data_IF_933078185136
#
_entry.id   IF_933078185136
#
_cell.length_a   1.000
_cell.length_b   1.000
_cell.length_c   1.000
_cell.angle_alpha   90.00
_cell.angle_beta   90.00
_cell.angle_gamma   90.00
#
_symmetry.space_group_name_H-M   'P 1'
#
loop_
_entity.id
_entity.type
_entity.pdbx_description
1 polymer ?
#
# COMPACT_ATOMS: atom_id res chain seq x y z
N UNK A 1 -10.51 17.75 82.97
CA UNK A 1 -11.71 16.06 82.03
C UNK A 1 -10.88 16.35 80.94
N UNK A 2 -10.31 15.27 80.44
CA UNK A 2 -9.60 15.29 78.91
C UNK A 2 -10.36 14.35 78.34
N UNK A 3 -11.05 14.38 77.63
CA UNK A 3 -11.89 12.82 76.87
C UNK A 3 -11.05 12.79 75.79
N UNK A 4 -10.43 11.82 75.47
CA UNK A 4 -10.02 11.00 74.35
C UNK A 4 -10.64 10.18 73.68
N UNK A 5 -11.04 10.60 72.35
CA UNK A 5 -11.69 9.17 71.23
C UNK A 5 -11.01 9.04 70.51
N UNK A 6 -10.78 7.81 70.47
CA UNK A 6 -9.88 6.99 69.36
C UNK A 6 -11.09 6.66 67.95
N UNK A 7 -9.82 7.55 66.62
CA UNK A 7 -10.10 7.45 65.60
C UNK A 7 -10.27 5.92 65.35
N UNK A 8 -11.48 5.31 65.13
CA UNK A 8 -11.14 3.68 64.17
C UNK A 8 -11.45 3.88 63.16
N UNK A 9 -9.91 3.57 62.21
CA UNK A 9 -9.27 3.42 60.94
C UNK A 9 -10.02 2.36 60.37
N UNK A 10 -11.53 2.37 59.29
CA UNK A 10 -11.79 1.25 58.66
C UNK A 10 -11.32 1.06 57.51
N UNK A 11 -10.09 0.35 57.51
CA UNK A 11 -9.74 -0.41 55.75
C UNK A 11 -10.44 -1.12 55.54
N UNK A 12 -11.50 -0.12 54.40
CA UNK A 12 -12.00 -0.73 53.07
C UNK A 12 -11.21 -2.18 52.41
N UNK A 13 -10.70 -2.85 52.77
CA UNK A 13 -9.66 -4.08 51.49
C UNK A 13 -10.80 -4.06 50.23
N UNK A 14 -10.68 -2.77 49.26
CA UNK A 14 -11.49 -3.31 47.95
C UNK A 14 -10.56 -3.83 47.24
N UNK A 15 -11.11 -5.60 47.36
CA UNK A 15 -10.61 -6.88 46.47
C UNK A 15 -11.16 -6.31 45.12
N UNK A 16 -10.42 -5.80 44.61
CA UNK A 16 -10.37 -6.15 43.08
C UNK A 16 -10.19 -7.42 42.01
N UNK A 17 -11.25 -7.86 42.50
CA UNK A 17 -10.77 -9.56 41.94
C UNK A 17 -10.98 -9.04 40.30
N UNK A 18 -9.56 -9.10 39.80
CA UNK A 18 -9.46 -8.90 38.15
C UNK A 18 -9.70 -10.32 38.13
N UNK A 19 -11.53 -10.70 37.13
CA UNK A 19 -11.50 -11.68 36.70
C UNK A 19 -10.53 -11.61 35.26
N UNK A 20 -9.62 -11.98 35.86
CA UNK A 20 -8.87 -12.57 34.43
C UNK A 20 -9.86 -13.64 33.42
N UNK A 21 -11.18 -12.48 32.53
CA UNK A 21 -11.74 -13.54 31.35
C UNK A 21 -10.58 -14.49 30.85
N UNK A 22 -10.85 -15.62 30.92
CA UNK A 22 -9.78 -16.54 30.47
C UNK A 22 -10.04 -16.73 29.02
N UNK A 23 -9.34 -16.40 27.91
CA UNK A 23 -9.25 -16.31 26.65
C UNK A 23 -9.94 -17.11 26.42
N UNK A 24 -11.18 -17.47 25.61
CA UNK A 24 -11.96 -18.58 24.97
C UNK A 24 -10.74 -18.87 24.07
N UNK A 25 -10.54 -19.91 24.20
CA UNK A 25 -9.53 -20.76 23.30
C UNK A 25 -10.07 -21.86 22.35
N UNK A 26 -11.70 -21.92 22.60
CA UNK A 26 -11.76 -23.18 21.90
C UNK A 26 -11.77 -22.25 19.80
N UNK A 27 -11.76 -23.23 19.34
CA UNK A 27 -11.68 -23.39 17.83
C UNK A 27 -12.86 -23.05 17.23
N UNK A 28 -13.78 -22.79 16.44
CA UNK A 28 -15.19 -22.88 15.92
C UNK A 28 -15.15 -23.63 14.92
N UNK A 29 -15.69 -24.45 13.85
CA UNK A 29 -15.75 -24.58 12.91
C UNK A 29 -17.64 -24.12 11.96
N UNK A 30 -18.34 -23.81 13.48
CA UNK A 30 -19.79 -23.03 12.56
C UNK A 30 -19.88 -21.40 13.54
N UNK A 31 -20.63 -20.77 13.00
CA UNK A 31 -20.78 -19.72 13.40
C UNK A 31 -22.27 -18.85 12.65
N UNK A 32 -23.13 -17.94 13.24
CA UNK A 32 -23.64 -17.33 13.02
C UNK A 32 -23.51 -16.78 11.96
N UNK A 33 -22.19 -15.77 12.17
CA UNK A 33 -21.73 -15.00 11.21
C UNK A 33 -20.46 -15.18 10.87
N UNK A 34 -20.08 -15.67 9.29
CA UNK A 34 -18.63 -16.23 9.10
C UNK A 34 -17.54 -14.97 9.12
N UNK A 35 -16.62 -15.23 8.78
CA UNK A 35 -15.61 -14.36 9.00
C UNK A 35 -15.59 -14.12 7.37
N UNK A 36 -14.93 -12.56 7.04
CA UNK A 36 -14.92 -11.93 6.09
C UNK A 36 -13.19 -11.00 5.72
N UNK A 37 -12.74 -11.61 4.70
CA UNK A 37 -11.59 -10.25 4.57
C UNK A 37 -11.98 -9.01 4.04
N UNK A 38 -11.03 -7.84 5.15
CA UNK A 38 -11.60 -7.03 5.18
C UNK A 38 -10.64 -6.22 3.75
N UNK A 39 -11.58 -5.91 2.31
CA UNK A 39 -10.97 -5.57 1.44
C UNK A 39 -11.92 -4.23 1.10
N UNK A 40 -11.06 -3.24 1.14
CA UNK A 40 -12.02 -2.10 0.54
C UNK A 40 -12.67 -1.93 -0.81
N UNK A 41 -12.05 -3.03 -2.02
CA UNK A 41 -13.04 -2.71 -2.93
C UNK A 41 -14.46 -3.25 -3.07
N UNK A 42 -14.63 -3.89 -1.40
CA UNK A 42 -15.87 -4.94 -1.61
C UNK A 42 -16.91 -4.28 -0.83
N UNK A 43 -16.03 -3.00 -0.32
CA UNK A 43 -17.42 -2.58 1.01
C UNK A 43 -18.90 -2.27 0.88
N UNK A 44 -19.79 -2.49 1.58
CA UNK A 44 -20.60 -2.14 1.33
C UNK A 44 -21.19 -0.42 0.78
N UNK A 45 -20.47 0.37 1.45
CA UNK A 45 -20.46 1.87 1.58
C UNK A 45 -19.72 2.57 0.16
N UNK A 46 -19.42 1.63 -0.62
CA UNK A 46 -18.70 2.42 -2.04
C UNK A 46 -19.81 0.96 -2.84
N UNK A 47 -20.71 0.50 -2.29
CA UNK A 47 -21.74 -0.36 -3.51
C UNK A 47 -22.86 -0.44 -3.40
N UNK A 48 -23.39 0.82 -2.71
CA UNK A 48 -25.02 0.92 -2.66
C UNK A 48 -26.08 -0.09 -3.24
N UNK A 49 -26.61 -0.71 -2.46
CA UNK A 49 -27.41 -1.93 -3.16
C UNK A 49 -26.39 -3.32 -3.23
N UNK A 50 -25.78 -3.32 -2.98
CA UNK A 50 -25.16 -5.03 -3.02
C UNK A 50 -25.62 -5.80 -1.66
N UNK A 51 -25.89 -6.61 -1.69
CA UNK A 51 -26.38 -7.81 -0.67
C UNK A 51 -25.17 -8.09 0.37
N UNK A 52 -25.08 -8.47 1.69
CA UNK A 52 -24.13 -9.45 2.24
C UNK A 52 -23.41 -10.11 1.48
N UNK A 53 -24.02 -11.06 0.62
CA UNK A 53 -23.81 -12.31 -0.28
C UNK A 53 -22.60 -11.95 -1.37
N UNK A 54 -22.94 -11.01 -2.02
CA UNK A 54 -22.85 -9.80 -3.31
C UNK A 54 -20.71 -8.95 -2.56
N UNK A 55 -21.52 -8.54 -0.95
CA UNK A 55 -19.79 -8.26 -0.80
C UNK A 55 -18.87 -9.90 -0.39
N UNK A 56 -19.57 -10.83 0.32
CA UNK A 56 -18.94 -12.09 0.39
C UNK A 56 -17.91 -12.20 -0.72
N UNK A 57 -19.12 -12.31 -2.23
CA UNK A 57 -18.30 -13.09 -3.31
C UNK A 57 -17.18 -11.97 -3.77
N UNK A 58 -17.23 -10.71 -3.51
CA UNK A 58 -16.30 -9.85 -3.67
C UNK A 58 -15.12 -10.07 -3.41
N UNK A 59 -15.07 -10.07 -1.92
CA UNK A 59 -13.81 -10.33 -0.58
C UNK A 59 -13.32 -11.95 -1.34
N UNK A 60 -13.89 -12.58 -1.42
CA UNK A 60 -13.49 -14.11 -1.29
C UNK A 60 -12.89 -13.80 -3.05
N UNK A 61 -12.93 -13.20 -4.35
CA UNK A 61 -12.72 -13.28 -4.75
C UNK A 61 -11.23 -12.44 -5.35
N UNK A 62 -11.26 -11.65 -4.67
CA UNK A 62 -10.20 -9.91 -4.35
C UNK A 62 -8.91 -10.79 -3.60
N UNK A 63 -9.80 -11.25 -2.39
CA UNK A 63 -8.24 -12.45 -1.46
C UNK A 63 -7.69 -13.18 -2.44
N UNK A 64 -8.53 -14.24 -3.03
CA UNK A 64 -7.60 -15.25 -4.06
C UNK A 64 -6.28 -14.26 -5.30
N UNK A 65 -6.97 -13.24 -5.70
CA UNK A 65 -6.27 -12.48 -6.41
C UNK A 65 -4.80 -12.04 -5.81
N UNK A 66 -4.96 -11.36 -4.60
CA UNK A 66 -3.57 -10.60 -3.78
C UNK A 66 -3.21 -11.98 -3.62
N UNK A 67 -3.93 -12.96 -3.15
CA UNK A 67 -2.75 -14.42 -2.88
C UNK A 67 -1.93 -14.46 -4.21
N UNK A 68 -2.59 -14.89 -5.15
CA UNK A 68 -2.37 -15.06 -6.69
C UNK A 68 -1.17 -14.55 -6.73
N UNK A 69 -1.35 -12.86 -6.66
CA UNK A 69 -0.07 -11.86 -6.96
C UNK A 69 1.06 -12.02 -6.35
N UNK A 70 1.12 -12.62 -5.04
CA UNK A 70 2.08 -12.70 -3.91
C UNK A 70 2.67 -14.43 -4.24
N UNK A 71 1.81 -15.22 -4.42
CA UNK A 71 2.35 -16.28 -4.76
C UNK A 71 3.68 -16.52 -5.66
N UNK A 72 5.12 -17.22 -4.85
CA UNK A 72 5.95 -17.34 -6.10
C UNK A 72 6.05 -19.03 -6.42
N UNK A 73 5.77 -19.37 -7.55
CA UNK A 73 5.91 -20.83 -7.89
C UNK A 73 7.38 -21.01 -7.60
N UNK A 74 7.42 -22.05 -6.63
CA UNK A 74 9.04 -23.17 -6.02
C UNK A 74 9.58 -23.73 -7.23
N UNK A 75 10.48 -23.45 -7.63
CA UNK A 75 11.89 -23.73 -9.08
C UNK A 75 11.58 -25.42 -8.83
N UNK A 76 11.77 -26.02 -7.60
CA UNK A 76 11.24 -27.68 -7.96
C UNK A 76 9.95 -28.18 -8.24
N UNK A 77 9.35 -27.62 -7.93
CA UNK A 77 7.79 -27.53 -8.75
C UNK A 77 7.46 -27.32 -10.07
N UNK A 78 8.08 -25.97 -10.39
CA UNK A 78 8.54 -25.70 -11.77
C UNK A 78 8.96 -26.28 -12.98
N UNK A 79 10.21 -26.98 -12.44
CA UNK A 79 10.93 -27.58 -13.00
C UNK A 79 10.51 -29.91 -13.20
N UNK A 80 9.20 -29.46 -12.21
CA UNK A 80 8.68 -30.43 -12.32
C UNK A 80 7.27 -31.19 -12.83
N UNK A 81 6.64 -29.83 -12.91
CA UNK A 81 5.79 -29.48 -14.13
C UNK A 81 4.67 -30.10 -12.98
N UNK A 82 4.72 -29.44 -11.80
CA UNK A 82 3.54 -30.03 -10.59
C UNK A 82 3.04 -28.80 -10.43
N UNK A 83 1.20 -29.27 -11.09
CA UNK A 83 0.47 -28.25 -11.04
C UNK A 83 -0.82 -29.06 -10.13
N UNK A 84 -1.23 -28.32 -9.31
CA UNK A 84 -2.85 -28.89 -8.40
C UNK A 84 -3.44 -27.41 -7.56
N UNK A 85 -3.79 -28.44 -6.22
CA UNK A 85 -4.53 -27.43 -5.07
C UNK A 85 -3.87 -27.94 -3.72
N UNK A 86 -3.05 -27.02 -3.56
CA UNK A 86 -2.83 -26.83 -2.37
C UNK A 86 -3.57 -25.97 -1.00
N UNK A 87 -4.25 -27.08 -0.04
CA UNK A 87 -5.20 -26.55 0.81
C UNK A 87 -4.57 -26.37 2.17
N UNK A 88 -4.64 -24.85 2.10
CA UNK A 88 -4.14 -25.06 3.65
C UNK A 88 -5.67 -24.31 4.85
N UNK A 89 -5.30 -24.53 6.28
CA UNK A 89 -6.51 -24.13 6.66
C UNK A 89 -5.35 -23.08 7.72
N UNK A 90 -6.23 -21.92 8.60
CA UNK A 90 -5.78 -21.23 9.46
C UNK A 90 -7.46 -21.02 10.71
N UNK A 91 -6.63 -20.29 11.61
CA UNK A 91 -7.68 -19.96 12.77
C UNK A 91 -7.70 -18.72 12.38
N UNK A 92 -8.86 -17.67 12.50
CA UNK A 92 -9.40 -16.19 12.19
C UNK A 92 -9.31 -16.05 13.95
N UNK A 93 -8.68 -15.34 14.28
CA UNK A 93 -8.82 -14.82 15.98
C UNK A 93 -9.89 -13.68 15.83
N UNK A 94 -10.24 -13.16 16.93
CA UNK A 94 -11.31 -12.21 17.15
C UNK A 94 -10.53 -10.92 16.99
N UNK A 95 -9.34 -10.83 17.15
CA UNK A 95 -8.44 -9.27 16.28
C UNK A 95 -8.47 -9.34 14.74
N UNK A 96 -9.15 -10.06 14.06
CA UNK A 96 -8.62 -10.26 12.89
C UNK A 96 -7.72 -11.01 11.93
N UNK A 97 -6.74 -10.86 12.71
CA UNK A 97 -5.27 -11.56 12.72
C UNK A 97 -5.63 -13.11 12.02
N UNK A 98 -4.60 -13.59 11.59
CA UNK A 98 -4.52 -15.41 11.05
C UNK A 98 -3.48 -16.14 12.17
N UNK A 99 -3.73 -17.30 13.01
CA UNK A 99 -3.06 -18.03 13.10
C UNK A 99 -2.91 -19.43 13.15
N UNK A 100 -2.52 -20.09 13.47
CA UNK A 100 -1.85 -21.70 13.50
C UNK A 100 -1.93 -21.65 11.82
N UNK A 101 -1.47 -21.48 10.93
CA UNK A 101 -1.43 -21.54 8.98
C UNK A 101 -0.85 -23.58 9.22
N UNK A 102 -1.50 -24.49 8.75
CA UNK A 102 -1.36 -25.68 8.30
C UNK A 102 -2.14 -26.13 7.35
N UNK A 103 -0.55 -27.07 6.74
CA UNK A 103 -0.69 -27.18 4.80
C UNK A 103 -1.82 -29.01 5.53
N UNK A 104 -3.24 -28.76 4.71
CA UNK A 104 -3.84 -30.11 5.14
C UNK A 104 -4.32 -30.65 4.05
N UNK A 105 -3.26 -30.54 2.58
CA UNK A 105 -3.39 -30.82 1.30
C UNK A 105 -1.98 -30.19 0.70
N UNK A 106 -0.86 -31.10 -0.05
CA UNK A 106 0.36 -30.58 -1.04
C UNK A 106 0.48 -31.52 -2.09
N UNK A 107 0.60 -30.37 -3.11
CA UNK A 107 0.84 -31.00 -3.98
C UNK A 107 2.75 -31.15 -4.33
N UNK A 108 3.72 -30.97 -3.32
CA UNK A 108 4.51 -31.23 -2.99
C UNK A 108 5.62 -29.83 -4.13
N UNK A 109 6.78 -30.02 -4.13
CA UNK A 109 7.99 -29.11 -4.83
C UNK A 109 8.08 -27.72 -4.19
N UNK A 110 7.81 -28.08 -2.92
CA UNK A 110 7.57 -26.42 -1.93
C UNK A 110 6.36 -25.74 -2.19
N UNK A 111 5.18 -26.35 -3.03
CA UNK A 111 4.30 -25.80 -3.25
C UNK A 111 3.42 -25.09 -1.86
N UNK A 112 3.42 -25.92 -0.98
CA UNK A 112 3.12 -26.10 0.69
C UNK A 112 3.88 -25.03 1.66
N UNK A 113 4.78 -25.11 1.95
CA UNK A 113 5.39 -23.88 2.24
C UNK A 113 5.05 -22.41 1.84
N UNK A 114 5.54 -22.85 0.19
CA UNK A 114 5.06 -21.29 -0.13
C UNK A 114 3.64 -21.01 -0.23
N UNK A 115 2.93 -21.25 0.15
CA UNK A 115 1.01 -21.14 0.58
C UNK A 115 0.97 -20.57 1.98
N UNK A 116 2.05 -21.21 2.97
CA UNK A 116 1.90 -20.93 4.07
C UNK A 116 2.80 -19.81 3.71
N UNK A 117 3.63 -19.77 3.85
CA UNK A 117 4.78 -18.45 3.45
C UNK A 117 3.66 -17.01 2.99
N UNK A 118 2.71 -17.12 2.03
CA UNK A 118 2.09 -15.96 1.79
C UNK A 118 0.79 -15.72 2.56
N UNK A 119 0.24 -16.36 2.99
CA UNK A 119 -0.62 -16.05 4.05
C UNK A 119 0.01 -15.14 5.07
N UNK A 120 1.06 -15.97 5.74
CA UNK A 120 1.54 -15.19 6.58
C UNK A 120 2.11 -14.39 6.28
N UNK A 121 2.53 -13.74 5.26
CA UNK A 121 2.86 -12.13 4.18
C UNK A 121 2.14 -11.86 4.50
N UNK A 122 0.45 -12.32 4.19
CA UNK A 122 -0.53 -11.37 4.18
C UNK A 122 -0.45 -10.35 5.39
N UNK A 123 -0.60 -11.43 6.59
CA UNK A 123 -1.37 -10.88 7.61
C UNK A 123 -0.16 -10.36 8.29
N UNK A 124 0.67 -10.84 7.87
CA UNK A 124 2.24 -9.49 8.57
C UNK A 124 2.12 -7.89 7.67
N UNK A 125 1.66 -7.94 6.94
CA UNK A 125 1.60 -6.81 5.60
C UNK A 125 0.17 -6.05 6.05
N UNK A 126 -0.31 -6.70 7.09
CA UNK A 126 -2.23 -6.30 7.50
C UNK A 126 -3.28 -6.12 7.01
N UNK A 127 -3.01 -7.62 6.44
CA UNK A 127 -4.37 -8.44 6.17
C UNK A 127 -5.23 -8.36 7.07
N UNK A 128 -6.34 -8.11 7.41
CA UNK A 128 -7.12 -8.54 8.24
C UNK A 128 -8.51 -8.94 8.08
N UNK A 129 -9.25 -10.05 8.77
CA UNK A 129 -10.80 -10.09 8.79
C UNK A 129 -11.39 -10.01 10.09
N UNK A 130 -12.86 -9.55 9.25
CA UNK A 130 -13.74 -9.37 10.04
C UNK A 130 -14.12 -10.75 10.76
N UNK A 131 -13.82 -11.32 12.16
CA UNK A 131 -14.12 -11.86 12.76
C UNK A 131 -15.35 -13.02 12.88
N UNK A 132 -15.48 -14.25 12.79
CA UNK A 132 -16.73 -15.18 12.69
C UNK A 132 -17.68 -14.12 14.45
N UNK A 133 -18.67 -14.49 14.12
CA UNK A 133 -19.73 -13.99 15.35
C UNK A 133 -20.09 -15.47 15.89
N UNK A 134 -20.56 -15.46 17.16
CA UNK A 134 -21.43 -16.54 17.46
C UNK A 134 -21.85 -16.07 19.36
N UNK A 135 -23.18 -15.68 19.33
CA UNK A 135 -24.09 -14.97 20.45
C UNK A 135 -23.43 -14.06 20.48
N UNK A 136 -23.87 -12.80 19.40
CA UNK A 136 -23.36 -11.24 19.72
C UNK A 136 -21.81 -11.70 19.46
N UNK A 137 -20.82 -12.26 19.85
CA UNK A 137 -19.35 -11.99 20.56
C UNK A 137 -18.45 -12.64 19.08
N UNK A 138 -17.53 -11.80 19.26
CA UNK A 138 -16.11 -12.32 18.33
C UNK A 138 -15.60 -13.52 18.36
N UNK A 139 -15.34 -15.02 17.98
CA UNK A 139 -15.14 -16.01 18.17
C UNK A 139 -13.72 -16.43 17.18
N UNK A 140 -12.92 -17.34 18.13
CA UNK A 140 -11.81 -18.08 16.84
C UNK A 140 -12.72 -18.95 15.75
N UNK A 141 -12.45 -18.84 14.53
CA UNK A 141 -12.91 -19.43 13.57
C UNK A 141 -12.27 -20.58 12.94
N UNK A 142 -11.89 -21.53 12.81
CA UNK A 142 -10.82 -22.40 11.50
C UNK A 142 -11.76 -21.66 9.84
N UNK A 143 -10.93 -21.45 9.17
CA UNK A 143 -10.81 -21.46 7.74
C UNK A 143 -10.03 -22.16 6.91
N UNK A 144 -10.60 -22.75 6.43
CA UNK A 144 -9.32 -23.37 4.81
C UNK A 144 -10.05 -22.52 3.48
N UNK A 145 -8.49 -22.63 3.17
CA UNK A 145 -8.08 -21.61 1.44
C UNK A 145 -7.76 -22.98 0.79
N UNK A 146 -8.27 -23.26 -0.35
CA UNK A 146 -7.25 -23.89 -1.20
C UNK A 146 -6.83 -22.98 -1.90
N UNK A 147 -5.33 -22.95 -2.65
CA UNK A 147 -4.49 -22.53 -3.20
C UNK A 147 -4.03 -22.97 -4.21
N UNK A 148 -4.52 -22.67 -5.98
CA UNK A 148 -4.19 -22.93 -7.08
C UNK A 148 -3.12 -22.81 -7.49
N UNK A 149 -2.02 -23.76 -7.50
CA UNK A 149 -0.79 -23.64 -8.44
C UNK A 149 -1.06 -24.05 -9.78
N UNK A 150 -1.11 -23.20 -10.56
CA UNK A 150 -0.77 -23.39 -12.50
C UNK A 150 0.57 -22.78 -13.08
N UNK A 151 1.03 -23.53 -13.87
CA UNK A 151 1.68 -23.24 -14.58
C UNK A 151 1.83 -22.27 -15.64
N UNK A 152 0.22 -21.55 -15.42
CA UNK A 152 0.29 -20.74 -16.63
C UNK A 152 1.07 -19.57 -16.41
N UNK A 153 1.59 -18.98 -17.25
CA UNK A 153 2.00 -17.45 -17.66
C UNK A 153 1.15 -16.63 -16.89
N UNK A 154 1.34 -15.96 -15.73
CA UNK A 154 0.66 -14.72 -15.48
C UNK A 154 0.61 -14.11 -16.80
N UNK A 155 -0.74 -13.51 -16.76
CA UNK A 155 -0.70 -12.40 -18.16
C UNK A 155 -0.03 -11.60 -18.34
N UNK A 156 0.65 -11.46 -19.10
CA UNK A 156 1.89 -10.25 -19.42
C UNK A 156 1.43 -8.94 -18.67
N UNK A 157 -0.14 -8.59 -18.92
CA UNK A 157 -0.97 -7.25 -19.34
C UNK A 157 -2.29 -7.32 -17.94
N UNK A 158 -2.55 -6.39 -17.21
CA UNK A 158 -3.84 -6.19 -16.74
C UNK A 158 -4.81 -5.35 -17.46
N UNK A 159 -6.25 -5.78 -17.09
CA UNK A 159 -7.13 -4.45 -18.15
C UNK A 159 -7.05 -3.62 -17.08
N UNK A 160 -7.09 -2.78 -17.66
CA UNK A 160 -7.52 -1.26 -16.86
C UNK A 160 -8.86 -0.66 -16.30
N UNK A 161 -9.43 0.76 -16.13
CA UNK A 161 -10.47 0.61 -15.92
C UNK A 161 -11.69 1.21 -17.01
N UNK A 162 -10.55 1.60 -18.11
CA UNK A 162 -11.20 1.76 -19.82
C UNK A 162 -11.34 0.69 -20.48
N UNK A 163 -11.11 -0.80 -20.13
CA UNK A 163 -11.11 -1.93 -20.69
C UNK A 163 -9.62 -2.21 -21.58
N UNK A 164 -8.73 -1.40 -21.49
CA UNK A 164 -7.11 -1.53 -22.67
C UNK A 164 -6.29 -2.56 -21.43
N UNK A 165 -5.60 -3.14 -22.23
CA UNK A 165 -4.75 -4.28 -21.63
C UNK A 165 -3.69 -2.94 -21.99
N UNK A 166 -2.43 -3.37 -20.38
CA UNK A 166 -1.50 -2.79 -19.80
C UNK A 166 -0.59 -3.75 -19.70
N UNK A 167 0.00 -3.51 -20.52
CA UNK A 167 1.49 -4.47 -19.98
C UNK A 167 2.44 -4.16 -19.06
N UNK A 168 2.99 -5.19 -18.03
CA UNK A 168 3.28 -5.15 -16.86
C UNK A 168 4.99 -5.80 -17.49
N UNK A 169 4.80 -7.00 -18.09
CA UNK A 169 6.12 -7.61 -19.16
C UNK A 169 6.28 -7.19 -20.14
N UNK A 170 7.29 -6.99 -20.34
CA UNK A 170 7.43 -6.95 -21.85
C UNK A 170 8.86 -6.96 -22.07
N UNK A 171 9.28 -7.21 -23.43
CA UNK A 171 10.72 -7.19 -23.73
C UNK A 171 11.78 -5.85 -24.17
N UNK A 172 10.95 -5.06 -24.55
CA UNK A 172 11.32 -3.45 -24.20
C UNK A 172 10.63 -2.37 -23.28
N UNK A 173 11.16 -1.84 -22.51
CA UNK A 173 10.25 -0.94 -22.19
C UNK A 173 9.90 0.55 -22.92
N UNK A 174 8.45 1.51 -22.68
CA UNK A 174 9.02 2.53 -23.76
C UNK A 174 9.91 3.52 -23.27
N UNK A 175 10.51 4.00 -24.81
CA UNK A 175 12.09 5.03 -24.82
C UNK A 175 10.74 6.63 -24.83
N UNK A 176 11.88 7.57 -24.57
CA UNK A 176 11.27 8.88 -25.28
C UNK A 176 12.25 8.93 -26.27
N UNK A 177 12.04 9.50 -27.36
CA UNK A 177 12.97 10.69 -28.22
C UNK A 177 14.05 10.94 -27.60
N UNK A 178 15.14 10.54 -28.12
CA UNK A 178 16.51 11.05 -27.84
C UNK A 178 16.55 9.93 -26.41
N UNK A 179 16.22 9.10 -25.93
CA UNK A 179 16.46 8.57 -24.78
C UNK A 179 16.00 8.93 -23.52
N UNK A 180 16.47 8.86 -22.38
CA UNK A 180 16.66 9.57 -21.09
C UNK A 180 16.79 11.09 -21.02
N UNK A 181 17.91 11.47 -21.82
CA UNK A 181 18.62 12.52 -21.24
C UNK A 181 17.51 13.44 -22.98
N UNK A 182 16.71 12.91 -23.72
CA UNK A 182 15.47 13.54 -24.75
C UNK A 182 14.43 14.01 -23.67
N UNK A 183 13.90 13.09 -22.93
CA UNK A 183 12.85 13.28 -21.69
C UNK A 183 13.35 14.22 -20.83
N UNK A 184 14.64 14.09 -20.11
CA UNK A 184 15.03 15.29 -19.22
C UNK A 184 15.12 16.28 -19.99
N UNK A 185 15.63 16.47 -20.61
CA UNK A 185 15.42 18.07 -21.69
C UNK A 185 13.98 18.23 -22.03
N UNK A 186 12.84 17.88 -22.70
CA UNK A 186 11.53 17.76 -22.81
C UNK A 186 10.91 18.63 -21.47
N UNK A 187 11.40 17.81 -20.33
CA UNK A 187 10.60 18.14 -19.26
C UNK A 187 11.49 19.69 -18.78
N UNK A 188 12.72 19.50 -18.80
CA UNK A 188 13.44 21.11 -18.11
C UNK A 188 13.03 22.25 -19.26
N UNK A 189 12.85 21.75 -20.43
CA UNK A 189 12.78 23.11 -20.84
C UNK A 189 11.09 23.11 -21.57
N UNK A 190 10.15 22.01 -21.31
CA UNK A 190 9.02 22.24 -21.41
C UNK A 190 7.76 22.52 -20.13
N UNK A 191 8.74 22.19 -18.83
CA UNK A 191 8.07 22.95 -17.56
C UNK A 191 7.99 24.52 -17.38
N UNK A 192 6.20 24.78 -17.12
CA UNK A 192 6.89 26.06 -17.10
C UNK A 192 6.18 26.21 -15.17
N UNK A 193 6.78 26.97 -14.32
CA UNK A 193 6.69 27.43 -12.67
C UNK A 193 5.06 27.93 -12.77
N UNK A 194 3.95 27.74 -12.66
CA UNK A 194 2.74 29.08 -12.56
C UNK A 194 3.08 30.24 -12.10
N UNK A 195 2.71 31.36 -13.10
CA UNK A 195 3.38 32.44 -12.28
C UNK A 195 2.82 33.10 -11.22
N UNK A 196 1.42 32.45 -11.21
CA UNK A 196 1.07 33.13 -9.73
C UNK A 196 1.48 32.73 -8.60
N UNK A 197 2.52 31.62 -8.89
CA UNK A 197 3.41 31.47 -7.11
C UNK A 197 4.48 31.76 -7.23
N UNK A 198 5.10 32.23 -8.39
CA UNK A 198 6.61 32.79 -8.44
C UNK A 198 7.04 33.15 -7.05
N UNK A 199 6.36 33.62 -6.14
CA UNK A 199 7.08 34.22 -5.30
C UNK A 199 6.67 33.81 -3.64
N UNK A 200 5.84 32.40 -3.89
CA UNK A 200 5.67 31.52 -2.76
C UNK A 200 6.58 30.46 -2.31
N UNK A 201 7.30 29.71 -3.32
CA UNK A 201 8.73 29.35 -2.92
C UNK A 201 8.26 27.74 -2.84
N UNK A 202 7.16 27.53 -3.37
CA UNK A 202 6.40 26.28 -3.80
C UNK A 202 7.36 25.59 -4.49
N UNK A 203 7.85 23.91 -3.66
CA UNK A 203 8.99 23.10 -4.24
C UNK A 203 8.57 21.92 -3.95
N UNK A 204 8.55 20.70 -5.38
CA UNK A 204 7.98 19.73 -5.07
C UNK A 204 7.59 18.98 -6.53
N UNK A 205 7.06 18.02 -6.20
CA UNK A 205 6.95 16.60 -7.30
C UNK A 205 6.05 16.48 -7.82
N UNK A 206 5.16 16.68 -8.77
CA UNK A 206 3.89 15.97 -9.58
C UNK A 206 4.79 14.78 -10.39
N UNK A 207 3.88 13.36 -9.71
CA UNK A 207 4.22 12.61 -10.55
C UNK A 207 2.55 11.81 -11.47
N UNK A 208 3.31 11.80 -12.67
CA UNK A 208 1.99 11.09 -13.34
C UNK A 208 2.49 9.85 -13.80
N UNK A 209 1.10 9.01 -13.93
CA UNK A 209 1.26 8.01 -14.52
C UNK A 209 0.93 7.69 -15.86
N UNK A 210 1.65 7.87 -16.96
CA UNK A 210 1.40 7.65 -18.43
C UNK A 210 1.43 6.58 -18.75
N UNK A 211 -0.07 6.15 -19.46
CA UNK A 211 -0.11 5.24 -20.63
C UNK A 211 0.34 5.21 -21.75
N UNK A 212 1.60 4.62 -22.41
CA UNK A 212 2.12 4.99 -23.58
C UNK A 212 1.51 4.13 -24.30
N UNK A 213 0.76 4.51 -25.71
CA UNK A 213 0.20 3.92 -26.41
C UNK A 213 0.78 3.18 -27.33
N UNK A 214 0.35 1.70 -27.87
CA UNK A 214 1.56 1.38 -29.21
C UNK A 214 1.41 2.54 -30.47
N UNK A 215 0.58 3.42 -30.05
CA UNK A 215 1.05 4.30 -31.64
C UNK A 215 1.46 5.93 -31.05
N UNK A 216 2.29 5.61 -30.13
CA UNK A 216 2.99 6.61 -29.23
C UNK A 216 2.00 7.62 -28.48
N UNK A 217 1.50 7.64 -28.33
CA UNK A 217 0.05 8.86 -27.89
C UNK A 217 -0.25 8.35 -26.66
N UNK A 218 -0.41 9.29 -25.48
CA UNK A 218 -0.42 8.97 -24.50
C UNK A 218 -1.64 9.76 -23.15
N UNK A 219 -1.74 8.74 -22.72
CA UNK A 219 -2.98 9.09 -21.87
C UNK A 219 -2.49 9.22 -20.35
N UNK A 220 -3.08 10.09 -19.80
CA UNK A 220 -2.80 10.26 -17.89
C UNK A 220 -3.71 8.93 -17.51
N UNK A 221 -3.27 7.82 -16.35
CA UNK A 221 -3.91 7.28 -15.59
C UNK A 221 -4.33 7.43 -14.42
N UNK A 222 -3.16 8.04 -13.64
CA UNK A 222 -2.97 9.15 -12.28
C UNK A 222 -2.32 10.06 -12.25
N UNK A 223 -2.46 11.31 -11.03
CA UNK A 223 -2.10 12.03 -10.62
C UNK A 223 -1.09 11.99 -9.04
N UNK A 224 -0.46 12.23 -8.56
CA UNK A 224 -0.07 12.09 -7.44
C UNK A 224 0.48 13.42 -6.89
N UNK A 225 -0.29 14.59 -6.38
CA UNK A 225 1.26 15.46 -5.70
C UNK A 225 1.74 15.24 -4.40
N UNK A 226 2.72 15.08 -4.38
CA UNK A 226 3.17 14.52 -3.42
C UNK A 226 3.66 15.85 -2.43
N UNK A 227 3.84 17.23 -3.03
CA UNK A 227 4.18 18.61 -1.87
C UNK A 227 2.80 19.40 -1.98
N UNK A 228 1.91 18.90 -2.03
CA UNK A 228 0.09 19.79 -1.87
C UNK A 228 0.56 21.26 -2.89
N UNK A 229 1.30 20.89 -3.95
CA UNK A 229 1.56 22.15 -5.09
C UNK A 229 0.33 22.65 -5.70
N UNK A 230 -0.85 22.09 -5.58
CA UNK A 230 -1.73 22.94 -6.01
C UNK A 230 -2.56 22.06 -7.40
N UNK A 231 -3.70 22.57 -7.64
CA UNK A 231 -4.25 22.42 -9.16
C UNK A 231 -3.13 22.91 -10.20
N UNK A 232 -2.76 23.99 -9.97
CA UNK A 232 -2.12 24.99 -11.30
C UNK A 232 -1.05 24.32 -11.32
N UNK A 233 -0.34 23.61 -11.08
CA UNK A 233 0.98 22.53 -10.93
C UNK A 233 0.57 21.37 -11.91
N UNK A 234 -0.55 20.55 -10.97
CA UNK A 234 -0.96 19.72 -12.02
C UNK A 234 -1.44 20.18 -13.25
N UNK A 235 -2.37 20.98 -13.12
CA UNK A 235 -2.41 21.21 -14.99
C UNK A 235 -0.98 21.26 -15.76
N UNK A 236 -0.58 22.10 -15.22
CA UNK A 236 0.66 22.17 -16.22
C UNK A 236 1.72 20.94 -16.03
N UNK A 237 1.98 19.84 -15.15
CA UNK A 237 2.03 18.61 -15.72
C UNK A 237 1.50 18.13 -16.53
N UNK A 238 0.01 17.84 -16.60
CA UNK A 238 -1.22 17.67 -17.44
C UNK A 238 -0.28 18.34 -18.94
N UNK A 239 -0.56 19.38 -19.00
CA UNK A 239 -0.29 20.12 -20.19
C UNK A 239 1.26 19.59 -20.85
N UNK A 240 2.16 19.71 -19.84
CA UNK A 240 3.49 19.08 -20.63
C UNK A 240 3.13 17.46 -21.19
N UNK A 241 2.89 16.55 -20.36
CA UNK A 241 2.70 15.35 -20.57
C UNK A 241 1.63 15.10 -21.59
N UNK A 242 0.92 15.69 -22.36
CA UNK A 242 0.09 16.08 -23.18
C UNK A 242 0.83 16.54 -24.40
N UNK A 243 1.82 17.18 -24.13
CA UNK A 243 2.86 17.81 -25.56
C UNK A 243 3.86 16.55 -25.87
N UNK A 244 4.39 15.45 -24.55
CA UNK A 244 4.63 14.43 -25.16
C UNK A 244 4.82 13.48 -25.65
N UNK A 245 3.04 13.48 -26.48
CA UNK A 245 1.92 12.65 -26.95
C UNK A 245 2.76 12.29 -28.58
N UNK A 246 3.07 11.31 -29.33
CA UNK A 246 3.85 11.10 -30.42
C UNK A 246 5.49 11.07 -30.20
N UNK A 247 6.04 11.41 -28.95
CA UNK A 247 7.35 10.87 -28.96
C UNK A 247 7.91 10.31 -28.04
N UNK A 248 6.78 9.54 -27.82
CA UNK A 248 7.48 8.04 -27.43
C UNK A 248 7.41 6.73 -28.26
N UNK A 249 8.72 6.30 -28.15
CA UNK A 249 9.20 4.71 -28.80
C UNK A 249 7.95 3.69 -27.89
N UNK A 250 6.89 3.18 -28.17
CA UNK A 250 6.42 2.33 -26.94
C UNK A 250 6.74 0.97 -26.87
N UNK A 251 6.38 0.36 -26.12
CA UNK A 251 7.24 -1.09 -25.24
C UNK A 251 6.90 -2.43 -26.31
N UNK A 252 7.42 -3.00 -26.43
CA UNK A 252 7.57 -3.96 -27.19
C UNK A 252 7.21 -5.40 -26.23
N UNK A 253 5.92 -6.53 -26.71
CA UNK A 253 5.79 -7.80 -26.34
C UNK A 253 5.53 -8.72 -27.32
N UNK A 254 6.25 -9.66 -27.47
CA UNK A 254 6.43 -10.71 -28.89
C UNK A 254 6.79 -9.88 -29.48
N UNK A 255 7.69 -8.80 -29.70
CA UNK A 255 7.67 -7.79 -31.17
C UNK A 255 6.42 -7.32 -31.95
N UNK A 256 5.53 -7.14 -30.64
CA UNK A 256 4.54 -6.14 -31.21
C UNK A 256 4.43 -5.18 -30.20
N UNK A 257 4.15 -4.09 -30.86
CA UNK A 257 3.85 -2.47 -29.58
C UNK A 257 3.01 -2.77 -28.99
N UNK A 258 3.20 -2.52 -27.41
CA UNK A 258 1.92 -2.97 -26.59
C UNK A 258 1.97 -1.77 -25.75
N UNK A 259 1.02 -0.84 -24.87
CA UNK A 259 0.89 -0.25 -24.05
C UNK A 259 1.19 -0.52 -22.38
N UNK A 260 1.64 0.10 -21.99
CA UNK A 260 2.74 0.05 -20.69
C UNK A 260 2.24 1.52 -19.61
N UNK A 261 2.19 1.37 -18.75
CA UNK A 261 2.21 2.66 -17.56
C UNK A 261 3.89 2.92 -17.26
N UNK A 262 4.28 4.21 -17.52
CA UNK A 262 5.13 4.92 -17.08
C UNK A 262 5.09 5.86 -15.78
N UNK A 263 5.67 5.95 -14.96
CA UNK A 263 6.17 7.01 -13.56
C UNK A 263 6.75 8.17 -14.33
N UNK A 264 6.02 9.28 -14.83
CA UNK A 264 6.91 10.98 -15.13
C UNK A 264 6.61 11.40 -14.14
N UNK A 265 8.07 12.23 -13.21
CA UNK A 265 8.04 12.77 -12.57
C UNK A 265 8.23 14.05 -12.94
N UNK A 266 7.78 15.30 -12.17
CA UNK A 266 7.96 16.89 -12.73
C UNK A 266 8.23 17.31 -11.29
N UNK A 267 9.47 18.13 -11.27
CA UNK A 267 9.93 18.64 -10.05
C UNK A 267 9.82 20.48 -10.65
N UNK A 268 9.13 20.74 -9.95
CA UNK A 268 9.01 21.90 -9.77
C UNK A 268 10.12 22.75 -8.98
N UNK A 269 10.40 23.99 -8.84
CA UNK A 269 11.39 24.84 -8.68
C UNK A 269 11.48 26.30 -8.73
N UNK A 270 10.84 27.35 -7.81
CA UNK A 270 10.93 28.24 -8.39
C UNK A 270 12.27 29.24 -8.75
N UNK A 271 12.82 29.56 -9.85
CA UNK A 271 13.74 30.64 -10.82
C UNK A 271 14.26 31.85 -9.73
N UNK A 272 13.38 31.94 -9.31
CA UNK A 272 13.62 33.34 -8.16
C UNK A 272 14.86 33.44 -7.33
N UNK A 273 15.40 34.42 -7.04
CA UNK A 273 16.50 33.95 -6.09
C UNK A 273 16.42 33.96 -4.54
N UNK A 274 15.24 34.68 -4.09
CA UNK A 274 14.55 34.73 -2.93
C UNK A 274 13.98 33.13 -2.32
N UNK A 275 14.04 32.15 -3.84
CA UNK A 275 13.76 30.55 -3.08
C UNK A 275 14.06 30.10 -2.90
N UNK A 276 15.87 30.21 -3.19
CA UNK A 276 16.79 29.37 -3.38
C UNK A 276 17.14 28.55 -1.95
N UNK A 277 17.22 29.08 -1.03
CA UNK A 277 17.04 28.52 0.29
C UNK A 277 15.58 26.71 0.45
N UNK A 278 14.41 27.26 0.06
CA UNK A 278 13.34 26.33 -0.10
C UNK A 278 13.48 25.38 -0.95
N UNK A 279 14.49 25.71 -2.32
CA UNK A 279 15.18 24.48 -3.03
C UNK A 279 16.07 24.01 -2.64
N UNK A 280 16.83 24.74 -1.79
CA UNK A 280 18.40 23.65 -1.46
C UNK A 280 17.77 22.94 -0.34
N UNK A 281 16.86 23.22 0.95
CA UNK A 281 15.91 22.57 1.35
C UNK A 281 15.31 21.45 1.21
N UNK A 282 14.65 20.98 -0.33
CA UNK A 282 13.74 20.29 -0.68
C UNK A 282 15.06 19.39 -1.69
N UNK A 283 15.57 20.11 -1.77
CA UNK A 283 17.04 19.16 -2.17
C UNK A 283 17.84 17.96 -1.15
N UNK A 284 18.05 18.79 -0.07
CA UNK A 284 18.52 18.00 0.54
C UNK A 284 17.44 17.14 1.24
N UNK A 285 16.26 17.64 1.74
CA UNK A 285 14.94 16.11 1.89
C UNK A 285 15.17 15.46 0.94
N UNK A 286 15.10 15.40 -0.52
CA UNK A 286 15.29 14.24 -1.10
C UNK A 286 16.00 13.45 -1.01
N UNK A 287 17.53 13.75 -0.86
CA UNK A 287 18.49 13.27 -0.71
C UNK A 287 18.79 12.88 0.49
N UNK A 288 18.50 13.46 1.68
CA UNK A 288 17.99 12.31 2.91
C UNK A 288 17.01 11.27 2.90
N UNK A 289 16.20 11.14 2.01
CA UNK A 289 14.57 10.37 1.77
C UNK A 289 15.75 8.71 1.16
N UNK A 290 16.75 9.51 0.26
CA UNK A 290 17.02 8.13 -0.82
C UNK A 290 17.98 7.86 0.24
N UNK A 291 19.03 7.83 0.93
CA UNK A 291 19.50 7.22 2.02
C UNK A 291 18.97 6.48 3.59
N UNK A 292 17.78 7.19 3.56
CA UNK A 292 16.84 6.30 4.42
C UNK A 292 16.24 4.81 4.02
N UNK A 293 15.93 5.60 2.37
CA UNK A 293 15.21 3.90 1.65
C UNK A 293 16.03 2.98 1.29
N UNK A 294 17.99 3.68 1.30
CA UNK A 294 18.98 2.47 1.19
C UNK A 294 19.02 1.85 2.43
N UNK A 295 19.20 2.47 3.50
CA UNK A 295 18.96 2.00 4.76
C UNK A 295 17.98 1.00 5.14
N UNK A 296 16.56 1.57 5.04
CA UNK A 296 15.46 0.47 5.31
C UNK A 296 15.85 -0.63 4.49
N UNK A 297 16.14 -0.96 2.96
CA UNK A 297 16.48 -2.03 2.11
C UNK A 297 17.38 -2.86 2.50
N UNK A 298 18.14 -2.39 3.65
CA UNK A 298 19.31 -3.07 4.63
C UNK A 298 18.99 -3.47 5.22
N UNK A 299 17.60 -3.57 6.03
CA UNK A 299 16.79 -3.48 7.21
C UNK A 299 17.36 -2.62 8.57
N UNK A 300 18.06 -1.69 8.43
CA UNK A 300 18.24 -0.35 9.32
C UNK A 300 17.28 0.23 9.32
N UNK A 301 16.01 -0.02 10.17
CA UNK A 301 14.88 0.90 9.97
C UNK A 301 14.69 1.98 11.07
N UNK A 302 15.56 1.54 11.85
CA UNK A 302 15.88 2.86 12.69
C UNK A 302 16.89 3.61 12.77
N UNK A 303 17.61 3.65 11.41
CA UNK A 303 18.68 4.61 10.99
C UNK A 303 18.12 5.55 9.82
N UNK A 304 16.80 4.49 9.06
CA UNK A 304 16.16 5.10 7.98
C UNK A 304 14.87 6.37 8.46
N UNK A 305 14.21 5.44 9.85
CA UNK A 305 13.50 6.87 10.16
C UNK A 305 14.33 7.81 10.81
N UNK A 306 15.45 8.22 11.42
CA UNK A 306 15.89 9.05 11.55
C UNK A 306 16.34 9.66 10.87
N UNK A 307 16.60 9.53 9.07
CA UNK A 307 17.20 10.55 8.15
C UNK A 307 15.31 10.51 7.61
N UNK A 308 14.18 10.05 7.54
CA UNK A 308 13.12 10.98 7.53
C UNK A 308 12.47 11.85 8.13
N UNK A 309 12.80 11.66 9.61
CA UNK A 309 12.46 12.74 10.30
C UNK A 309 13.55 14.10 9.99
N UNK A 310 14.42 14.44 9.85
CA UNK A 310 15.75 14.47 9.41
C UNK A 310 15.34 15.77 8.25
N UNK A 311 14.70 15.13 6.77
CA UNK A 311 13.99 15.31 5.70
C UNK A 311 12.42 16.34 5.63
N UNK A 312 12.10 15.33 7.10
CA UNK A 312 10.56 16.02 7.09
C UNK A 312 10.51 17.29 8.33
N UNK A 313 11.81 17.33 8.65
CA UNK A 313 12.30 18.97 9.46
C UNK A 313 12.19 19.95 8.14
N UNK A 314 12.91 19.73 7.03
CA UNK A 314 13.35 20.30 5.92
C UNK A 314 12.21 20.42 5.73
N UNK A 315 11.53 19.29 4.76
CA UNK A 315 10.10 19.29 4.24
C UNK A 315 8.89 18.94 4.55
N UNK A 316 8.22 19.55 5.61
CA UNK A 316 7.39 19.01 6.50
C UNK A 316 6.24 18.63 6.13
N UNK A 317 5.48 18.99 4.86
CA UNK A 317 3.76 18.74 4.28
C UNK A 317 4.75 17.58 2.97
N UNK A 318 5.48 17.17 3.13
CA UNK A 318 6.13 16.32 1.68
C UNK A 318 4.70 14.22 2.11
N UNK A 319 4.11 14.13 1.20
CA UNK A 319 3.48 13.18 1.71
C UNK A 319 4.35 12.16 1.79
N UNK A 320 5.29 11.99 0.05
CA UNK A 320 6.21 10.73 0.19
C UNK A 320 7.05 10.62 1.26
N UNK A 321 7.77 11.66 1.96
CA UNK A 321 8.52 10.99 2.82
C UNK A 321 7.52 10.88 4.34
N UNK A 322 6.13 11.22 4.37
CA UNK A 322 5.31 11.14 5.66
C UNK A 322 4.96 9.57 5.53
N UNK A 323 4.74 8.90 4.09
CA UNK A 323 3.94 7.91 4.14
C UNK A 323 5.36 6.55 3.90
N UNK A 324 6.88 7.41 3.79
CA UNK A 324 8.08 6.18 3.67
C UNK A 324 8.30 6.29 5.35
N UNK A 325 7.80 6.91 6.06
CA UNK A 325 7.92 7.10 7.54
C UNK A 325 6.91 6.30 8.27
N UNK A 326 5.95 6.17 7.84
CA UNK A 326 4.46 5.38 8.23
C UNK A 326 5.38 3.99 7.88
N UNK A 327 5.48 3.86 6.67
CA UNK A 327 5.64 2.27 6.85
C UNK A 327 6.64 1.79 7.31
N UNK A 328 8.08 2.33 7.71
CA UNK A 328 8.92 2.50 8.72
C UNK A 328 8.31 2.13 9.90
N UNK A 329 7.43 3.31 10.35
CA UNK A 329 6.86 2.96 11.79
C UNK A 329 5.97 1.42 12.06
N UNK A 330 5.54 0.96 10.97
CA UNK A 330 4.83 -0.14 10.61
C UNK A 330 5.86 -1.48 10.75
N UNK A 331 7.06 -1.46 10.31
CA UNK A 331 8.23 -2.55 10.49
C UNK A 331 8.52 -2.75 11.66
N UNK A 332 8.44 -1.18 12.66
CA UNK A 332 8.81 -1.60 13.95
C UNK A 332 7.43 -1.49 14.80
N UNK A 333 6.21 -1.97 14.28
CA UNK A 333 5.34 -2.46 15.37
C UNK A 333 4.82 -0.63 15.73
N UNK A 334 4.96 0.20 15.26
CA UNK A 334 5.15 1.42 16.00
C UNK A 334 3.44 2.27 15.38
N UNK A 335 2.52 1.88 15.41
CA UNK A 335 1.12 1.79 14.46
C UNK A 335 0.38 3.53 14.84
N UNK A 336 0.63 3.79 16.10
CA UNK A 336 0.16 5.58 16.59
C UNK A 336 1.02 6.13 15.36
N UNK A 337 2.12 6.00 15.70
CA UNK A 337 3.07 7.13 15.36
C UNK A 337 2.73 6.95 12.81
N UNK A 338 2.70 5.80 12.61
CA UNK A 338 2.26 5.40 11.44
C UNK A 338 0.57 5.92 10.70
N UNK A 339 0.14 5.91 12.16
CA UNK A 339 -1.37 6.73 11.82
C UNK A 339 -1.60 7.94 11.45
N UNK A 340 -0.59 8.55 12.74
CA UNK A 340 -0.31 9.85 12.32
C UNK A 340 -0.04 10.59 10.91
N UNK A 341 1.00 9.88 10.61
CA UNK A 341 1.72 10.26 9.16
C UNK A 341 0.40 10.06 7.77
N UNK A 342 0.16 8.49 7.91
CA UNK A 342 -1.05 8.26 7.23
C UNK A 342 -2.40 9.22 7.34
N UNK A 343 -2.33 9.57 8.53
CA UNK A 343 -3.90 10.93 7.79
C UNK A 343 -3.41 12.32 7.60
N UNK A 344 -2.16 12.40 7.66
CA UNK A 344 -1.24 13.79 7.43
C UNK A 344 -1.40 13.61 5.99
N UNK A 345 -0.71 12.40 5.31
CA UNK A 345 -1.06 12.10 4.15
C UNK A 345 -2.18 12.08 3.50
N UNK A 346 -3.33 11.68 3.57
CA UNK A 346 -4.55 11.62 3.09
C UNK A 346 -4.94 13.19 3.25
N UNK A 347 -4.63 14.16 4.41
CA UNK A 347 -5.32 15.86 4.34
C UNK A 347 -4.48 16.39 3.11
N UNK A 348 -3.27 16.02 2.78
CA UNK A 348 -2.15 16.79 1.75
C UNK A 348 -2.47 16.23 0.41
N UNK A 349 -2.48 14.88 0.18
CA UNK A 349 -3.15 14.72 -0.80
C UNK A 349 -4.57 14.62 -1.36
N UNK A 350 -5.20 14.20 -0.67
CA UNK A 350 -6.66 14.63 -1.07
C UNK A 350 -6.72 13.07 -1.56
N UNK A 351 -6.41 11.97 -1.61
CA UNK A 351 -6.79 10.75 -2.58
C UNK A 351 -6.78 9.85 -1.92
N UNK A 352 -7.54 8.69 -2.47
CA UNK A 352 -7.93 7.69 -1.26
C UNK A 352 -7.57 5.86 -1.95
N UNK A 353 -5.62 6.52 -2.50
CA UNK A 353 -4.98 5.42 -2.91
C UNK A 353 -4.78 4.26 -1.83
N UNK A 354 -4.10 5.20 -1.15
CA UNK A 354 -3.67 4.13 0.48
C UNK A 354 -4.62 3.92 1.85
N UNK A 355 -5.96 4.41 1.42
CA UNK A 355 -7.11 4.21 2.25
C UNK A 355 -7.47 3.21 2.35
N UNK A 356 -6.72 2.30 1.67
CA UNK A 356 -7.11 0.78 1.99
C UNK A 356 -6.35 0.61 3.31
N UNK A 357 -4.63 0.79 3.22
CA UNK A 357 -3.76 0.91 4.18
C UNK A 357 -3.79 1.67 5.74
N UNK A 358 -4.10 2.51 5.40
CA UNK A 358 -4.13 3.19 6.44
C UNK A 358 -5.92 2.68 7.45
N UNK A 359 -6.64 2.26 7.02
CA UNK A 359 -7.75 2.23 7.70
C UNK A 359 -7.83 0.55 8.44
N UNK A 360 -6.66 -0.30 7.47
CA UNK A 360 -6.31 -1.58 7.48
C UNK A 360 -5.20 -1.24 9.22
N UNK A 361 -4.59 0.10 9.53
CA UNK A 361 -3.37 -0.67 9.94
C UNK A 361 -4.33 0.47 11.25
N UNK A 362 -4.88 1.53 11.23
CA UNK A 362 -5.52 2.26 11.83
C UNK A 362 -6.92 2.02 12.81
N UNK A 363 -7.97 1.34 12.20
CA UNK A 363 -9.00 0.71 12.88
C UNK A 363 -10.30 1.84 12.07
N UNK A 364 -9.86 2.79 11.71
CA UNK A 364 -10.73 3.83 11.63
C UNK A 364 -10.63 5.13 10.10
#
# INVERSE_FOLDING_TARGET
MKYTFPIALLLVLLNNAIIAQSADTTIYEVAERLPLPLLMSCQPERHPGWTEDSVRRCAEAQLLTIVAKNIRYPEEARQNNLEGTVVTSFVIEPTGRISGIKILKDIGGGCGPEAARVLQALDDAGLRWLPAMRDGKPVRMRQAMPLRFRLQEALPYFINATGDSIYVQVDSMPNFEGGEEGLLDFLLNGLHYPTAYRDSCKTGIIELALVIRPDGQVDIEDQLDFSGLGLDFQFEAIRLANRSAGKWIPAQYQGRPVATSVPVRMLFKSDRPGCKAANEAFDQAMLLSNEAAALSSNNEVEQALEKWNQALALHPDNSELLYFRASAFLSLDKREAACADFSKVKILMGTTWFEPLRRLVCGW
#
